data_IF_121872478006
#
_entry.id   IF_121872478006
#
_cell.length_a   1.000
_cell.length_b   1.000
_cell.length_c   1.000
_cell.angle_alpha   90.00
_cell.angle_beta   90.00
_cell.angle_gamma   90.00
#
_symmetry.space_group_name_H-M   'P 1'
#
loop_
_entity.id
_entity.type
_entity.pdbx_description
1 polymer ?
#
# COMPACT_ATOMS: atom_id res chain seq x y z
N UNK A 1 -17.07 8.68 -7.47
CA UNK A 1 -15.28 8.43 -6.67
C UNK A 1 -15.00 7.52 -7.64
N UNK A 2 -13.80 7.69 -8.34
CA UNK A 2 -13.25 6.84 -9.37
C UNK A 2 -11.87 5.84 -8.72
N UNK A 3 -11.69 5.00 -9.28
CA UNK A 3 -10.61 3.78 -8.80
C UNK A 3 -9.69 5.24 -8.48
N UNK A 4 -9.08 5.88 -9.04
CA UNK A 4 -7.63 7.00 -9.06
C UNK A 4 -7.58 7.52 -7.85
N UNK A 5 -8.99 8.37 -7.62
CA UNK A 5 -9.65 8.86 -6.37
C UNK A 5 -9.41 8.21 -5.64
N UNK A 6 -9.69 7.12 -4.94
CA UNK A 6 -9.32 6.01 -4.05
C UNK A 6 -7.84 6.10 -3.62
N UNK A 7 -7.16 5.63 -4.67
CA UNK A 7 -5.36 5.00 -4.84
C UNK A 7 -4.91 6.60 -4.48
N UNK A 8 -5.61 7.57 -4.08
CA UNK A 8 -4.86 8.95 -3.47
C UNK A 8 -4.91 9.25 -2.20
N UNK A 9 -6.18 8.97 -2.14
CA UNK A 9 -7.08 8.94 -0.82
C UNK A 9 -6.27 7.81 0.29
N UNK A 10 -6.32 6.98 -0.32
CA UNK A 10 -5.53 5.46 0.35
C UNK A 10 -3.95 5.92 0.84
N UNK A 11 -3.05 6.40 -0.13
CA UNK A 11 -1.73 6.78 -0.27
C UNK A 11 -1.40 7.59 0.94
N UNK A 12 -2.34 9.15 0.87
CA UNK A 12 -2.07 9.74 1.66
C UNK A 12 -2.22 9.47 3.31
N UNK A 13 -3.50 8.33 2.85
CA UNK A 13 -3.61 8.03 4.71
C UNK A 13 -2.71 7.12 4.99
N UNK A 14 -1.86 6.34 3.97
CA UNK A 14 -0.78 5.15 4.53
C UNK A 14 0.49 6.04 5.00
N UNK A 15 0.70 6.80 4.17
CA UNK A 15 1.52 8.27 4.38
C UNK A 15 1.55 8.88 5.63
N UNK A 16 0.20 9.36 5.77
CA UNK A 16 0.11 10.22 7.00
C UNK A 16 0.48 9.29 8.43
N UNK A 17 -0.14 8.22 8.83
CA UNK A 17 0.05 7.00 9.11
C UNK A 17 1.60 6.50 9.86
N UNK A 18 2.02 6.25 9.01
CA UNK A 18 3.33 5.24 8.59
C UNK A 18 4.30 6.03 9.12
N UNK A 19 4.23 7.23 8.12
CA UNK A 19 5.90 7.83 7.65
C UNK A 19 6.59 7.21 6.42
N UNK A 20 5.68 6.11 5.92
CA UNK A 20 6.29 5.63 4.73
C UNK A 20 5.89 6.36 3.29
N UNK A 21 7.09 6.32 2.47
CA UNK A 21 6.21 6.45 0.52
C UNK A 21 6.56 8.15 0.97
N UNK A 22 6.69 8.66 2.03
CA UNK A 22 6.90 10.35 2.24
C UNK A 22 8.07 10.97 0.86
N UNK A 23 7.15 11.77 -0.09
CA UNK A 23 8.25 12.26 -1.24
C UNK A 23 9.53 13.14 -1.04
N UNK A 24 9.72 12.94 0.53
CA UNK A 24 10.75 14.22 1.10
C UNK A 24 11.82 13.07 1.41
N UNK A 25 11.70 11.62 1.47
CA UNK A 25 13.19 10.88 1.54
C UNK A 25 13.09 9.53 0.30
N UNK A 26 14.32 10.52 -0.49
CA UNK A 26 14.58 10.05 -2.25
C UNK A 26 15.14 8.69 -2.02
N UNK A 27 15.26 7.64 -1.34
CA UNK A 27 15.39 5.91 -1.21
C UNK A 27 14.27 5.47 -1.24
N UNK A 28 13.19 6.02 -1.23
CA UNK A 28 12.42 4.63 -1.51
C UNK A 28 12.29 4.42 -2.88
N UNK A 29 12.76 3.03 -2.91
CA UNK A 29 12.58 2.20 -4.72
C UNK A 29 11.58 1.47 -4.83
N UNK A 30 10.48 0.87 -4.07
CA UNK A 30 9.64 0.56 -4.35
C UNK A 30 8.10 0.93 -3.47
N UNK A 31 7.43 1.18 -4.01
CA UNK A 31 5.65 1.77 -3.15
C UNK A 31 4.71 1.02 -4.46
N UNK A 32 3.85 0.54 -3.52
CA UNK A 32 3.10 -0.13 -4.75
C UNK A 32 1.03 -0.56 -3.67
N UNK A 33 0.40 0.09 -4.14
CA UNK A 33 -1.16 -0.06 -3.51
C UNK A 33 -1.95 -1.22 -4.68
N UNK A 34 -2.36 -1.96 -3.94
CA UNK A 34 -3.29 -2.64 -4.48
C UNK A 34 -4.51 -2.93 -3.69
N UNK A 35 -5.86 -2.51 -4.55
CA UNK A 35 -6.92 -1.95 -4.27
C UNK A 35 -7.75 -3.95 -4.32
N UNK A 36 -7.78 -4.49 -3.22
CA UNK A 36 -8.15 -5.95 -3.42
C UNK A 36 -9.42 -5.78 -3.30
N UNK A 37 -10.05 -5.21 -2.53
CA UNK A 37 -12.07 -5.00 -3.12
C UNK A 37 -12.78 -3.39 -2.65
N UNK A 38 -13.25 -3.23 -3.80
CA UNK A 38 -13.68 -2.29 -3.58
C UNK A 38 -15.94 -2.40 -3.40
N UNK A 39 -16.31 -2.52 -2.06
CA UNK A 39 -17.45 -2.70 -1.62
C UNK A 39 -18.39 -1.27 -1.25
N UNK A 40 -19.63 -0.80 -2.41
CA UNK A 40 -20.03 0.29 -2.57
C UNK A 40 -21.52 -0.22 -1.73
N UNK A 41 -21.60 0.58 -0.41
CA UNK A 41 -22.47 0.63 0.46
C UNK A 41 -23.83 1.62 0.36
N UNK A 42 -24.66 1.30 1.41
CA UNK A 42 -25.64 2.22 1.68
C UNK A 42 -25.17 3.66 2.21
N UNK A 43 -25.93 4.73 1.89
CA UNK A 43 -25.85 6.22 1.91
C UNK A 43 -24.30 6.99 1.20
N UNK A 44 -24.35 6.32 0.24
CA UNK A 44 -22.84 6.73 -0.67
C UNK A 44 -21.63 6.49 0.00
N UNK A 45 -21.88 5.40 0.30
CA UNK A 45 -20.41 5.10 0.97
C UNK A 45 -19.67 4.14 0.19
N UNK A 46 -18.43 4.07 0.60
CA UNK A 46 -17.51 2.97 -0.25
C UNK A 46 -16.29 2.50 0.74
N UNK A 47 -16.26 1.01 1.12
CA UNK A 47 -15.28 0.48 1.87
C UNK A 47 -14.50 -0.21 0.99
N UNK A 48 -13.18 -0.02 0.90
CA UNK A 48 -12.35 -0.04 0.38
C UNK A 48 -10.86 -1.07 1.53
N UNK A 49 -11.00 -2.52 0.71
CA UNK A 49 -9.60 -2.80 1.26
C UNK A 49 -8.47 -3.39 0.36
N UNK A 50 -7.72 -2.92 1.43
CA UNK A 50 -6.49 -2.38 0.20
C UNK A 50 -4.99 -3.38 1.03
N UNK A 51 -4.26 -3.59 0.04
CA UNK A 51 -2.61 -3.98 0.50
C UNK A 51 -1.40 -3.11 -0.04
N UNK A 52 -0.63 -2.55 1.07
CA UNK A 52 -0.20 -1.43 0.33
C UNK A 52 1.62 -2.18 0.49
N UNK A 53 1.86 -2.25 -0.08
CA UNK A 53 3.67 -2.75 -0.08
C UNK A 53 4.53 -1.87 -0.32
N UNK A 54 5.79 -1.75 0.56
CA UNK A 54 7.04 -0.53 0.85
C UNK A 54 8.29 -1.39 0.76
N UNK A 55 9.14 -0.49 0.61
CA UNK A 55 10.77 -1.14 -0.18
C UNK A 55 10.98 0.01 0.56
N UNK A 56 12.13 -0.05 1.67
CA UNK A 56 12.48 0.83 2.86
C UNK A 56 13.97 1.05 1.89
N UNK A 57 14.84 -0.35 1.07
CA UNK A 57 16.29 -0.46 0.76
C UNK A 57 16.19 -1.37 -0.51
N UNK A 58 16.02 -0.82 -1.87
CA UNK A 58 16.14 -1.36 -3.05
C UNK A 58 17.33 -2.19 -3.36
N UNK A 59 18.63 -1.68 -2.57
CA UNK A 59 19.76 -1.80 -3.34
C UNK A 59 20.52 -2.57 -1.80
N UNK A 60 20.43 -2.87 -0.69
CA UNK A 60 20.64 -3.86 0.79
C UNK A 60 20.38 -5.09 0.17
N UNK A 61 21.38 -6.15 0.66
CA UNK A 61 21.25 -7.34 1.04
C UNK A 61 20.24 -7.87 2.42
N UNK A 62 19.99 -6.56 2.88
CA UNK A 62 18.61 -6.97 3.79
C UNK A 62 17.46 -5.90 4.09
N UNK A 63 17.21 -6.03 2.30
CA UNK A 63 16.12 -5.77 1.69
C UNK A 63 14.75 -5.72 2.73
N UNK A 64 14.18 -4.90 3.50
CA UNK A 64 13.35 -4.62 4.08
C UNK A 64 11.88 -4.09 3.89
N UNK A 65 11.28 -5.21 3.27
CA UNK A 65 9.54 -5.31 2.62
C UNK A 65 8.95 -5.06 3.43
N UNK A 66 8.00 -4.20 3.55
CA UNK A 66 7.02 -4.03 4.67
C UNK A 66 5.40 -4.33 3.92
N UNK A 67 4.53 -4.86 4.19
CA UNK A 67 3.40 -5.00 4.05
C UNK A 67 2.15 -4.56 4.80
N UNK A 68 1.46 -4.10 4.21
CA UNK A 68 0.20 -3.64 5.39
C UNK A 68 -1.31 -3.81 4.67
N UNK A 69 -1.63 -4.56 5.27
CA UNK A 69 -3.23 -4.70 4.84
C UNK A 69 -3.91 -3.51 5.62
N UNK A 70 -5.04 -3.42 4.93
CA UNK A 70 -6.08 -1.57 5.47
C UNK A 70 -7.12 -2.14 4.86
N UNK A 71 -7.90 -1.26 5.50
CA UNK A 71 -9.24 -0.97 5.26
C UNK A 71 -9.91 0.55 5.26
N UNK A 72 -10.43 1.12 4.60
CA UNK A 72 -10.93 2.36 4.46
C UNK A 72 -12.54 2.30 4.44
N UNK A 73 -13.24 3.09 5.36
CA UNK A 73 -14.71 3.48 5.02
C UNK A 73 -14.88 5.06 4.24
N UNK A 74 -14.89 5.35 3.15
CA UNK A 74 -15.11 6.84 2.46
C UNK A 74 -16.59 7.44 2.40
N UNK A 75 -16.96 8.70 2.78
CA UNK A 75 -18.10 8.58 2.31
C UNK A 75 -17.88 9.43 0.84
N UNK A 76 -19.04 9.86 0.26
CA UNK A 76 -19.22 10.57 -0.58
C UNK A 76 -18.28 11.60 -1.48
N UNK A 77 -18.40 12.11 -0.21
CA UNK A 77 -16.70 12.96 -0.36
C UNK A 77 -15.07 12.70 -0.45
N UNK A 78 -15.02 11.59 -0.41
CA UNK A 78 -13.96 11.40 0.25
C UNK A 78 -13.02 11.20 1.39
N UNK A 79 -13.88 11.42 2.36
CA UNK A 79 -13.60 11.76 3.74
C UNK A 79 -13.66 10.19 4.70
N UNK A 80 -12.45 9.93 5.32
CA UNK A 80 -12.56 8.49 5.65
C UNK A 80 -13.24 8.82 6.86
N UNK A 81 -14.28 8.06 7.08
CA UNK A 81 -15.45 7.64 7.86
C UNK A 81 -14.76 6.34 9.35
N UNK A 82 -14.09 5.35 8.47
CA UNK A 82 -13.49 4.46 9.63
C UNK A 82 -12.40 4.18 8.92
N UNK A 83 -11.43 3.64 9.50
CA UNK A 83 -10.05 3.40 9.24
C UNK A 83 -9.75 2.00 10.10
N UNK A 84 -8.85 1.02 9.12
CA UNK A 84 -7.88 0.01 9.83
C UNK A 84 -6.83 0.31 8.67
N UNK A 85 -5.58 -0.13 9.73
CA UNK A 85 -4.16 -0.36 9.29
C UNK A 85 -3.41 -1.22 9.65
N UNK A 86 -2.71 -2.25 9.67
CA UNK A 86 -1.80 -3.53 10.19
C UNK A 86 -0.92 -3.93 9.48
N UNK A 87 0.54 -3.83 10.46
CA UNK A 87 1.26 -4.41 9.79
C UNK A 87 1.35 -5.90 9.45
N UNK A 88 1.27 -6.49 8.60
CA UNK A 88 1.40 -7.99 8.44
C UNK A 88 2.80 -8.66 7.87
N UNK A 89 3.81 -8.08 7.38
CA UNK A 89 5.40 -8.24 7.11
C UNK A 89 6.08 -7.62 7.29
N UNK A 90 7.24 -7.79 8.19
CA UNK A 90 8.49 -7.24 8.15
C UNK A 90 9.18 -8.64 7.44
N UNK A 91 9.99 -8.49 6.23
CA UNK A 91 11.21 -8.87 6.29
C UNK A 91 11.67 -9.52 5.27
N UNK A 92 12.97 -9.54 5.45
CA UNK A 92 14.64 -9.51 4.18
C UNK A 92 13.61 -10.05 3.03
N UNK A 93 13.74 -9.17 2.11
CA UNK A 93 13.00 -9.31 0.61
C UNK A 93 12.97 -10.90 0.33
N UNK A 94 12.43 -11.74 0.47
CA UNK A 94 12.15 -13.04 -0.60
C UNK A 94 11.70 -13.21 -1.48
N UNK A 95 11.33 -11.57 -2.55
CA UNK A 95 11.42 -11.66 -3.52
C UNK A 95 12.37 -10.95 -4.73
N UNK A 96 13.74 -11.94 -4.63
CA UNK A 96 14.30 -12.11 -5.85
C UNK A 96 14.04 -13.88 -6.48
N UNK A 97 12.92 -13.11 -7.50
CA UNK A 97 13.01 -14.46 -8.34
C UNK A 97 14.35 -15.17 -9.09
N UNK A 98 14.22 -16.49 -8.45
CA UNK A 98 16.30 -17.17 -8.15
C UNK A 98 15.82 -17.75 -10.16
N UNK A 99 15.02 -17.68 -10.88
CA UNK A 99 14.71 -18.13 -12.03
C UNK A 99 14.09 -17.42 -12.90
N UNK A 100 15.41 -17.32 -14.16
CA UNK A 100 15.19 -17.35 -15.35
C UNK A 100 16.52 -16.93 -16.10
N UNK A 101 17.40 -17.24 -17.31
CA UNK A 101 17.49 -18.99 -17.19
C UNK A 101 18.92 -19.13 -16.96
N UNK A 102 19.49 -20.29 -16.69
CA UNK A 102 20.74 -20.51 -17.14
C UNK A 102 20.92 -20.60 -18.56
N UNK A 103 21.81 -19.70 -18.85
CA UNK A 103 22.42 -19.88 -20.34
C UNK A 103 23.80 -20.35 -20.65
N UNK A 104 24.47 -21.34 -20.79
CA UNK A 104 25.58 -22.42 -20.60
C UNK A 104 25.09 -22.78 -21.92
#
# INVERSE_FOLDING_TARGET
>A
MKEVELTTIILDFVHSETGWGDPLRPYCEFEDLYLDEIERQPDNKVKVLFRYLFDEDGFSQYDKSHSLEGMVVLDSSGSILESTLKEIFTGVAANREPYRPQSA
#
